data_IF_853919265483
#
_entry.id   IF_853919265483
#
_cell.length_a   1.000
_cell.length_b   1.000
_cell.length_c   1.000
_cell.angle_alpha   90.00
_cell.angle_beta   90.00
_cell.angle_gamma   90.00
#
_symmetry.space_group_name_H-M   'P 1'
#
loop_
_entity.id
_entity.type
_entity.pdbx_description
1 polymer ?
#
# COMPACT_ATOMS: atom_id res chain seq x y z
N UNK A 1 15.73 -9.91 -6.50
CA UNK A 1 16.31 -9.10 -7.48
C UNK A 1 17.16 -7.74 -6.85
N UNK A 2 18.26 -7.21 -7.15
CA UNK A 2 18.82 -5.95 -6.82
C UNK A 2 18.34 -5.26 -7.50
N UNK A 3 17.51 -4.64 -6.72
CA UNK A 3 17.09 -2.98 -7.00
C UNK A 3 17.97 -1.79 -7.35
N UNK A 4 17.99 -1.75 -8.47
CA UNK A 4 18.85 -0.16 -9.06
C UNK A 4 18.17 1.33 -9.24
N UNK A 5 18.31 1.84 -7.90
CA UNK A 5 17.49 3.10 -7.59
C UNK A 5 18.26 3.69 -8.51
N UNK A 6 17.30 4.67 -8.93
CA UNK A 6 17.87 6.07 -10.12
C UNK A 6 18.46 6.91 -9.28
N UNK A 7 19.19 7.44 -9.79
CA UNK A 7 19.89 8.88 -8.82
C UNK A 7 18.91 10.07 -9.05
N UNK A 8 18.62 10.79 -8.11
CA UNK A 8 17.87 11.90 -8.29
C UNK A 8 18.82 12.91 -8.14
N UNK A 9 18.40 14.24 -8.66
CA UNK A 9 19.10 15.40 -7.79
C UNK A 9 18.88 16.15 -6.51
N UNK A 10 19.90 16.38 -5.62
CA UNK A 10 19.94 16.95 -4.63
C UNK A 10 18.63 17.98 -4.00
N UNK A 11 17.77 18.70 -5.19
CA UNK A 11 16.98 19.79 -4.62
C UNK A 11 15.48 18.61 -4.70
N UNK A 12 15.40 17.27 -5.50
CA UNK A 12 14.40 16.42 -5.63
C UNK A 12 14.56 15.96 -4.06
N UNK A 13 15.71 15.48 -3.57
CA UNK A 13 15.81 15.01 -2.54
C UNK A 13 15.27 15.78 -0.92
N UNK A 14 15.69 17.24 -1.05
CA UNK A 14 15.30 17.96 -0.17
C UNK A 14 13.57 18.19 -0.77
N UNK A 15 13.10 18.48 -1.75
CA UNK A 15 11.48 18.13 -1.44
C UNK A 15 11.00 17.50 -1.12
N UNK A 16 11.31 15.53 -0.91
CA UNK A 16 10.79 14.87 -0.57
C UNK A 16 10.85 15.05 0.89
N UNK A 17 12.05 14.94 1.35
CA UNK A 17 12.22 15.54 3.03
C UNK A 17 10.96 16.43 3.30
N UNK A 18 11.23 17.60 2.32
CA UNK A 18 10.07 18.85 2.91
C UNK A 18 9.08 18.13 3.06
N UNK A 19 8.12 17.72 1.38
CA UNK A 19 7.13 17.54 1.87
C UNK A 19 6.66 16.11 2.92
N UNK A 20 7.51 14.94 3.29
CA UNK A 20 7.40 14.23 4.02
C UNK A 20 7.06 14.79 5.45
N UNK A 21 7.68 15.88 5.91
CA UNK A 21 7.92 16.51 7.34
C UNK A 21 6.21 17.18 7.30
N UNK A 22 6.12 18.13 6.09
CA UNK A 22 4.39 18.29 5.84
C UNK A 22 3.12 17.00 6.20
N UNK A 23 3.38 16.00 5.31
CA UNK A 23 2.24 15.19 5.38
C UNK A 23 2.15 14.44 6.72
N UNK A 24 3.13 14.54 6.95
CA UNK A 24 3.22 14.36 8.60
C UNK A 24 2.08 14.73 9.46
N UNK A 25 2.24 16.11 9.49
CA UNK A 25 1.63 17.40 10.26
C UNK A 25 -0.03 17.14 10.06
N UNK A 26 0.20 16.89 8.22
CA UNK A 26 -1.33 16.87 7.80
C UNK A 26 -2.37 15.94 8.06
N UNK A 27 -1.67 14.74 8.26
CA UNK A 27 -1.69 13.12 7.80
C UNK A 27 -2.43 12.81 9.51
N UNK A 28 -1.58 13.48 10.27
CA UNK A 28 -2.28 13.36 12.20
C UNK A 28 -3.56 14.31 12.36
N UNK A 29 -2.91 15.32 12.02
CA UNK A 29 -4.23 16.56 11.92
C UNK A 29 -5.77 16.14 11.38
N UNK A 30 -5.52 15.57 9.98
CA UNK A 30 -7.13 15.64 9.18
C UNK A 30 -6.98 13.80 10.16
N UNK A 31 -6.60 13.24 10.35
CA UNK A 31 -7.01 11.49 10.84
C UNK A 31 -7.51 10.83 9.59
N UNK A 32 -6.55 11.13 8.30
CA UNK A 32 -6.63 10.87 7.32
C UNK A 32 -5.20 9.55 7.03
N UNK A 33 -4.72 9.31 7.77
CA UNK A 33 -3.89 7.69 7.67
C UNK A 33 -4.21 6.55 6.35
N UNK A 34 -5.58 6.03 7.18
CA UNK A 34 -5.78 4.89 6.18
C UNK A 34 -6.12 5.14 5.03
N UNK A 35 -6.76 6.11 4.85
CA UNK A 35 -7.31 6.42 3.09
C UNK A 35 -5.77 6.95 2.48
N UNK A 36 -4.96 7.48 3.08
CA UNK A 36 -2.81 8.05 2.42
C UNK A 36 -2.56 6.50 2.18
N UNK A 37 -2.61 5.49 2.94
CA UNK A 37 -1.87 3.76 3.24
C UNK A 37 -3.14 3.56 2.14
N UNK A 38 -4.60 3.34 1.83
CA UNK A 38 -5.53 3.26 0.62
C UNK A 38 -4.82 3.67 -0.25
N UNK A 39 -4.57 4.47 -1.01
CA UNK A 39 -4.21 5.28 -2.41
C UNK A 39 -3.27 4.86 -1.97
N UNK A 40 -1.86 4.80 -1.67
CA UNK A 40 -0.52 3.77 -1.83
C UNK A 40 -1.19 2.46 -2.68
N UNK A 41 -1.57 1.74 -1.53
CA UNK A 41 -1.79 0.21 -1.73
C UNK A 41 -2.64 0.25 -3.26
N UNK A 42 -3.78 0.99 -3.49
CA UNK A 42 -4.24 0.67 -4.71
C UNK A 42 -3.72 1.15 -5.97
N UNK A 43 -2.53 2.54 -5.81
CA UNK A 43 -2.08 2.94 -6.86
C UNK A 43 -1.46 1.54 -6.92
N UNK A 44 -0.26 0.91 -6.30
CA UNK A 44 1.18 -0.24 -6.26
C UNK A 44 0.33 -1.48 -7.11
N UNK A 45 -1.06 -2.28 -6.03
CA UNK A 45 -1.49 -3.22 -6.57
C UNK A 45 -2.11 -3.40 -7.53
N UNK A 46 -1.85 -2.66 -8.66
CA UNK A 46 -2.12 -2.73 -10.29
C UNK A 46 -1.16 -3.66 -11.14
N UNK A 47 0.20 -3.62 -10.42
CA UNK A 47 0.76 -4.13 -10.89
C UNK A 47 1.11 -5.41 -11.65
N UNK A 48 1.39 -5.61 -12.45
CA UNK A 48 1.10 -7.49 -13.33
C UNK A 48 2.39 -7.83 -13.87
N UNK A 49 3.70 -8.69 -13.10
CA UNK A 49 4.73 -8.70 -13.44
C UNK A 49 5.31 -9.37 -14.79
N UNK A 50 4.02 -10.07 -15.77
CA UNK A 50 4.22 -10.79 -16.66
C UNK A 50 4.13 -9.64 -18.13
N UNK A 51 3.44 -8.62 -17.69
CA UNK A 51 3.15 -7.30 -18.85
C UNK A 51 3.67 -6.38 -18.41
N UNK A 52 4.44 -6.11 -17.26
CA UNK A 52 4.89 -4.93 -16.73
C UNK A 52 4.16 -3.56 -16.76
N UNK A 53 2.80 -3.69 -16.56
CA UNK A 53 1.77 -2.76 -16.95
C UNK A 53 1.12 -2.10 -15.29
N UNK A 54 0.79 -1.54 -15.24
CA UNK A 54 0.00 -1.04 -13.80
C UNK A 54 1.42 -0.67 -12.92
N UNK A 55 0.79 -0.28 -11.95
CA UNK A 55 1.73 -0.14 -10.51
C UNK A 55 1.91 1.14 -10.20
N UNK A 56 3.14 1.36 -9.11
CA UNK A 56 2.65 2.99 -8.45
C UNK A 56 3.67 3.82 -9.50
N UNK A 57 2.75 4.48 -10.07
CA UNK A 57 3.36 5.46 -11.09
C UNK A 57 2.22 6.61 -11.83
N UNK A 58 1.80 6.64 -10.32
CA UNK A 58 0.80 8.38 -10.45
C UNK A 58 -0.26 8.18 -11.31
N UNK A 59 -0.68 6.85 -12.08
CA UNK A 59 -2.06 6.88 -12.73
C UNK A 59 -3.33 7.49 -12.14
N UNK A 60 -3.02 6.87 -10.83
CA UNK A 60 -4.48 7.08 -9.79
C UNK A 60 -5.16 8.43 -9.96
N UNK A 61 -4.31 9.74 -10.35
CA UNK A 61 -4.71 10.89 -10.54
C UNK A 61 -5.74 11.38 -12.12
N UNK A 62 -5.62 10.40 -12.32
CA UNK A 62 -6.09 10.09 -14.16
C UNK A 62 -7.87 9.66 -13.48
N UNK A 63 -8.92 10.47 -14.38
CA UNK A 63 -10.55 10.37 -13.98
C UNK A 63 -10.96 8.94 -14.09
N UNK A 64 -10.13 8.12 -15.42
CA UNK A 64 -10.53 6.87 -15.82
C UNK A 64 -10.47 5.72 -14.57
N UNK A 65 -8.66 5.81 -14.07
CA UNK A 65 -8.47 5.40 -12.68
C UNK A 65 -9.26 5.60 -12.00
N UNK A 66 -9.63 6.56 -10.84
CA UNK A 66 -10.54 6.65 -10.09
C UNK A 66 -11.84 6.43 -10.54
N UNK A 67 -12.34 6.24 -11.34
CA UNK A 67 -13.56 5.36 -11.96
C UNK A 67 -13.74 4.11 -11.67
N UNK A 68 -12.60 3.09 -11.72
CA UNK A 68 -13.08 1.65 -11.25
C UNK A 68 -13.50 1.63 -10.18
N UNK A 69 -13.83 0.42 -9.67
CA UNK A 69 -15.49 -0.15 -8.65
C UNK A 69 -14.25 -0.01 -7.34
N UNK A 70 -13.33 -0.69 -7.28
CA UNK A 70 -12.90 -0.78 -6.13
C UNK A 70 -12.00 0.17 -5.24
N UNK A 71 -11.92 1.33 -6.65
CA UNK A 71 -11.41 2.93 -6.26
C UNK A 71 -12.10 3.89 -5.62
N UNK A 72 -13.13 3.45 -5.59
CA UNK A 72 -14.43 4.46 -5.11
C UNK A 72 -13.97 5.57 -3.74
N UNK A 73 -14.01 6.24 -3.55
CA UNK A 73 -13.58 7.22 -2.50
C UNK A 73 -12.25 7.48 -2.38
N UNK A 74 -11.02 7.06 -3.27
CA UNK A 74 -9.89 7.51 -3.84
C UNK A 74 -9.99 8.85 -4.22
N UNK A 75 -10.63 9.58 -4.89
CA UNK A 75 -10.52 10.75 -5.48
C UNK A 75 -10.74 12.07 -4.41
N UNK A 76 -11.07 11.46 -2.96
CA UNK A 76 -10.52 12.23 -1.55
C UNK A 76 -9.91 12.58 -1.94
N UNK A 77 -8.28 11.17 -1.53
CA UNK A 77 -7.73 10.90 -1.19
C UNK A 77 -6.94 11.91 -2.19
N UNK A 78 -6.77 12.30 -3.59
CA UNK A 78 -6.20 12.17 -4.84
C UNK A 78 -6.05 13.95 -4.08
N UNK A 79 -7.34 14.43 -3.71
CA UNK A 79 -8.10 15.88 -3.74
C UNK A 79 -7.17 16.36 -2.38
N UNK A 80 -6.78 15.56 -1.46
CA UNK A 80 -6.27 16.24 0.06
C UNK A 80 -4.42 16.16 -0.33
N UNK A 81 -4.27 15.44 -1.72
CA UNK A 81 -2.67 15.63 -1.59
C UNK A 81 -2.62 16.33 -2.50
N UNK A 82 -3.30 17.22 -3.86
CA UNK A 82 -3.14 17.99 -4.31
C UNK A 82 -2.41 19.10 -4.13
N UNK A 83 -2.99 19.90 -2.78
CA UNK A 83 -1.93 20.69 -2.25
C UNK A 83 -0.79 20.75 -2.22
N UNK A 84 -0.26 19.46 -1.45
CA UNK A 84 1.07 19.05 -1.88
C UNK A 84 1.60 19.23 -3.08
N UNK A 85 0.88 18.28 -4.42
CA UNK A 85 1.47 18.24 -5.30
C UNK A 85 1.99 19.78 -6.15
N UNK A 86 0.89 20.94 -5.60
CA UNK A 86 1.07 22.12 -5.82
C UNK A 86 2.48 23.01 -5.34
N UNK A 87 2.80 22.29 -4.05
CA UNK A 87 3.89 23.06 -2.97
C UNK A 87 4.82 22.22 -3.32
N UNK A 88 4.84 21.23 -4.23
CA UNK A 88 6.25 20.42 -4.76
C UNK A 88 6.36 20.14 -5.85
N UNK A 89 6.33 20.40 -6.83
CA UNK A 89 5.52 20.64 -8.63
C UNK A 89 6.94 19.50 -8.87
N UNK A 90 8.47 19.07 -8.29
CA UNK A 90 9.09 18.55 -9.03
C UNK A 90 8.93 17.45 -8.65
N UNK A 91 8.09 16.94 -7.71
CA UNK A 91 8.03 15.14 -6.86
C UNK A 91 6.63 15.38 -7.63
N UNK A 92 6.93 13.78 -8.34
CA UNK A 92 5.72 13.19 -9.41
C UNK A 92 4.52 12.74 -8.71
N UNK A 93 3.60 12.45 -9.08
CA UNK A 93 2.77 11.89 -8.41
C UNK A 93 2.79 10.23 -7.71
N UNK A 94 3.46 9.81 -8.74
CA UNK A 94 3.87 8.53 -7.92
C UNK A 94 4.79 8.42 -6.99
N UNK A 95 5.67 9.38 -7.01
CA UNK A 95 6.57 9.34 -5.25
C UNK A 95 5.93 9.87 -4.69
N UNK A 96 4.66 11.24 -4.56
CA UNK A 96 4.15 11.22 -3.78
C UNK A 96 3.26 10.51 -2.84
N UNK A 97 2.18 9.63 -3.74
CA UNK A 97 1.38 8.51 -2.93
C UNK A 97 1.81 7.93 -2.21
N UNK A 98 3.49 7.14 -2.94
CA UNK A 98 3.83 6.39 -2.31
C UNK A 98 4.48 7.21 -0.97
N UNK A 99 5.11 8.11 -0.33
CA UNK A 99 5.39 8.39 0.50
C UNK A 99 4.58 8.86 1.23
N UNK A 100 2.86 9.45 1.15
CA UNK A 100 2.17 9.14 1.98
C UNK A 100 1.56 8.50 2.67
N UNK A 101 1.74 7.14 1.85
CA UNK A 101 1.37 5.55 2.25
C UNK A 101 2.48 5.71 3.45
N UNK A 102 3.43 5.44 3.10
CA UNK A 102 4.89 5.03 4.05
C UNK A 102 4.43 6.36 5.14
N UNK A 103 4.32 7.41 4.77
CA UNK A 103 3.95 8.50 5.97
C UNK A 103 2.51 8.15 7.10
N UNK A 104 2.03 7.74 6.47
CA UNK A 104 0.28 7.00 6.81
C UNK A 104 0.61 5.87 8.08
N UNK A 105 1.36 5.02 7.50
CA UNK A 105 2.12 4.32 8.49
C UNK A 105 3.02 4.75 9.91
N UNK A 106 3.44 5.19 9.27
CA UNK A 106 4.71 6.61 10.72
C UNK A 106 3.60 6.50 11.32
N UNK A 107 2.99 7.57 10.93
CA UNK A 107 1.87 8.45 11.75
C UNK A 107 1.22 7.83 12.95
N UNK A 108 0.71 6.90 12.69
CA UNK A 108 -0.10 5.68 13.47
C UNK A 108 0.37 4.59 13.81
N UNK A 109 2.09 4.48 14.66
CA UNK A 109 3.00 3.96 15.14
C UNK A 109 3.71 2.83 14.45
N UNK A 110 3.36 2.43 13.05
CA UNK A 110 4.01 1.54 12.36
C UNK A 110 5.17 1.43 12.08
N UNK A 111 5.66 0.70 11.44
CA UNK A 111 7.41 0.62 11.33
C UNK A 111 8.14 1.31 10.16
N UNK A 112 9.26 1.37 10.67
CA UNK A 112 9.86 2.42 9.60
C UNK A 112 10.12 1.74 8.22
N UNK A 113 9.33 2.31 7.03
CA UNK A 113 9.26 1.53 6.13
C UNK A 113 10.62 2.64 5.12
N UNK A 114 11.12 2.09 4.71
CA UNK A 114 12.27 2.38 3.49
C UNK A 114 11.70 3.13 2.27
N UNK A 115 12.18 4.40 2.11
CA UNK A 115 11.52 4.84 0.79
C UNK A 115 12.42 5.66 -0.30
N UNK A 116 12.43 5.18 -1.52
CA UNK A 116 13.20 5.76 -2.32
C UNK A 116 12.74 5.97 -3.42
N UNK A 117 13.36 7.60 -3.61
CA UNK A 117 12.57 8.45 -5.09
C UNK A 117 13.09 8.23 -5.95
N UNK A 118 12.21 8.92 -7.08
CA UNK A 118 12.66 7.99 -8.02
C UNK A 118 11.45 7.67 -9.50
N UNK A 119 10.21 7.33 -8.47
CA UNK A 119 8.98 6.92 -9.92
C UNK A 119 8.63 7.72 -10.48
N UNK A 120 9.04 7.50 -11.92
CA UNK A 120 8.16 8.28 -12.88
C UNK A 120 6.55 8.55 -13.20
N UNK A 121 5.70 9.10 -13.80
CA UNK A 121 4.24 9.51 -13.88
C UNK A 121 4.15 9.01 -15.03
N UNK A 122 3.24 7.73 -14.98
CA UNK A 122 2.79 7.32 -16.47
C UNK A 122 1.45 8.03 -16.57
N UNK A 123 1.43 7.91 -18.25
CA UNK A 123 0.04 8.68 -18.63
C UNK A 123 -0.80 7.69 -18.83
N UNK A 124 -1.24 6.25 -18.87
CA UNK A 124 -2.41 5.60 -18.79
C UNK A 124 -2.34 4.93 -18.11
N UNK A 125 -3.46 4.50 -17.57
CA UNK A 125 -3.71 3.76 -16.50
C UNK A 125 -3.85 2.34 -16.75
N UNK A 126 -3.59 1.72 -15.40
CA UNK A 126 -4.05 -0.23 -15.96
C UNK A 126 -5.78 -0.07 -16.40
N UNK A 127 -5.61 -1.33 -16.99
CA UNK A 127 -7.16 -2.37 -16.70
C UNK A 127 -7.43 -2.10 -15.59
N UNK A 128 -9.38 -1.88 -15.28
CA UNK A 128 -9.90 -2.23 -14.41
C UNK A 128 -9.89 -3.58 -13.87
N UNK A 129 -9.74 -4.54 -12.91
CA UNK A 129 -10.14 -5.98 -12.13
C UNK A 129 -8.89 -6.32 -11.24
N UNK A 130 -7.98 -5.76 -11.71
CA UNK A 130 -6.64 -6.28 -11.26
C UNK A 130 -6.51 -6.51 -9.16
N UNK A 131 -7.22 -5.30 -8.75
CA UNK A 131 -7.53 -5.27 -7.10
C UNK A 131 -8.07 -6.46 -6.65
N UNK A 132 -7.59 -7.24 -5.17
CA UNK A 132 -8.38 -8.53 -5.06
C UNK A 132 -9.87 -8.05 -4.10
N UNK A 133 -10.64 -9.02 -4.57
CA UNK A 133 -12.30 -9.01 -4.34
C UNK A 133 -12.01 -9.36 -2.79
N UNK A 134 -12.46 -8.96 -2.04
CA UNK A 134 -12.68 -8.98 -0.20
C UNK A 134 -13.83 -10.05 -0.41
N UNK A 135 -14.29 -10.69 -1.29
CA UNK A 135 -15.63 -11.54 -1.39
C UNK A 135 -14.91 -12.63 -0.94
N UNK A 136 -13.54 -13.14 -2.25
CA UNK A 136 -13.06 -14.28 -2.52
C UNK A 136 -12.07 -14.71 -1.60
N UNK A 137 -11.49 -15.72 -1.27
CA UNK A 137 -10.60 -16.71 -0.47
C UNK A 137 -8.95 -16.69 -0.97
N UNK A 138 -8.45 -17.18 -0.38
CA UNK A 138 -7.18 -18.00 -0.40
C UNK A 138 -6.32 -17.85 -1.82
N UNK A 139 -7.02 -18.87 -2.83
CA UNK A 139 -6.72 -18.93 -3.89
C UNK A 139 -6.80 -17.68 -4.76
N UNK A 140 -7.57 -16.79 -4.40
CA UNK A 140 -7.90 -15.67 -5.29
C UNK A 140 -6.58 -14.28 -4.77
N UNK A 141 -6.62 -14.71 -3.82
CA UNK A 141 -5.51 -13.73 -2.70
C UNK A 141 -3.86 -14.57 -3.28
N UNK A 142 -3.92 -15.73 -3.67
CA UNK A 142 -2.42 -15.52 -4.24
C UNK A 142 -2.30 -15.66 -5.74
N UNK A 143 -3.27 -15.44 -6.53
CA UNK A 143 -3.56 -15.37 -7.90
C UNK A 143 -3.30 -13.60 -7.84
N UNK A 144 -3.25 -12.92 -7.18
CA UNK A 144 -4.00 -11.48 -7.19
C UNK A 144 -2.28 -11.12 -6.45
N UNK A 145 -1.53 -11.55 -5.72
CA UNK A 145 -0.44 -11.29 -4.76
C UNK A 145 0.66 -11.51 -5.78
N UNK A 146 0.39 -13.00 -5.45
CA UNK A 146 1.35 -14.05 -5.87
C UNK A 146 1.68 -14.15 -7.47
N UNK A 147 0.81 -14.50 -7.89
CA UNK A 147 0.84 -14.67 -9.72
C UNK A 147 0.99 -13.23 -10.28
N UNK A 148 -0.17 -12.22 -10.04
CA UNK A 148 0.06 -10.85 -10.82
C UNK A 148 1.15 -10.22 -10.15
N UNK A 149 1.24 -9.87 -9.24
CA UNK A 149 2.50 -8.58 -8.32
C UNK A 149 3.53 -9.31 -8.00
N UNK A 150 3.98 -10.60 -7.84
CA UNK A 150 5.22 -11.53 -7.87
C UNK A 150 5.00 -11.55 -6.33
N UNK A 151 4.60 -11.34 -5.40
CA UNK A 151 4.51 -11.51 -3.83
C UNK A 151 4.95 -12.47 -3.30
N UNK A 152 4.95 -12.91 -2.17
CA UNK A 152 4.97 -13.98 -1.74
C UNK A 152 3.80 -14.28 -0.56
N UNK A 153 3.71 -15.76 0.11
CA UNK A 153 2.30 -15.86 0.70
C UNK A 153 2.94 -15.10 2.21
N UNK A 154 4.03 -14.91 2.31
CA UNK A 154 4.40 -14.05 4.03
C UNK A 154 3.71 -12.59 3.61
N UNK A 155 4.14 -12.15 2.40
CA UNK A 155 3.84 -10.48 2.05
C UNK A 155 2.46 -10.23 2.44
N UNK A 156 1.41 -11.48 1.30
CA UNK A 156 0.12 -11.27 2.06
C UNK A 156 -0.08 -11.09 2.79
N UNK A 157 -0.13 -12.06 3.81
CA UNK A 157 -0.46 -12.24 5.87
C UNK A 157 0.40 -10.65 6.74
N UNK A 158 1.27 -10.48 5.79
CA UNK A 158 1.51 -9.31 6.63
C UNK A 158 0.87 -7.77 5.91
N UNK A 159 0.79 -8.12 4.70
CA UNK A 159 0.44 -6.43 3.93
C UNK A 159 -1.35 -6.53 4.13
N UNK A 160 -2.14 -7.55 4.57
CA UNK A 160 -3.61 -8.06 5.30
C UNK A 160 -3.37 -7.16 6.51
N UNK A 161 -2.61 -7.18 7.42
CA UNK A 161 -2.24 -5.96 8.44
C UNK A 161 -2.35 -4.76 8.52
N UNK A 162 -2.40 -4.40 6.95
CA UNK A 162 -2.93 -2.99 6.65
C UNK A 162 -3.78 -2.63 7.49
N UNK A 163 -4.50 -3.76 7.47
CA UNK A 163 -6.38 -3.43 7.96
C UNK A 163 -6.68 -3.17 8.88
N UNK A 164 -5.47 -3.16 10.06
CA UNK A 164 -5.35 -2.64 11.34
C UNK A 164 -5.15 -0.87 11.50
N UNK A 165 -5.17 -0.10 10.46
CA UNK A 165 -4.81 1.28 10.84
C UNK A 165 -6.09 2.13 10.52
N UNK A 166 -7.22 1.13 9.61
CA UNK A 166 -8.76 1.41 9.46
C UNK A 166 -9.70 1.20 10.37
N UNK A 167 -10.78 1.08 10.08
CA UNK A 167 -12.29 0.34 10.83
C UNK A 167 -11.98 -1.08 10.75
N UNK A 168 -11.26 -1.39 10.31
CA UNK A 168 -11.01 -3.31 10.09
C UNK A 168 -10.11 -4.04 11.16
N UNK A 169 -10.13 -5.00 11.68
CA UNK A 169 -9.22 -5.64 12.55
C UNK A 169 -7.86 -5.46 12.32
N UNK A 170 -7.20 -5.80 13.98
CA UNK A 170 -6.61 -6.15 14.10
C UNK A 170 -5.98 -7.69 14.24
N UNK A 171 -4.94 -8.47 13.47
CA UNK A 171 -4.61 -9.93 13.69
C UNK A 171 -4.83 -10.80 14.54
N UNK A 172 -4.36 -10.14 16.12
CA UNK A 172 -5.13 -10.67 17.21
C UNK A 172 -6.46 -10.71 17.17
N UNK A 173 -7.11 -9.66 16.68
CA UNK A 173 -8.81 -10.33 17.11
C UNK A 173 -9.70 -10.73 15.99
N UNK A 174 -8.78 -10.89 14.64
CA UNK A 174 -9.11 -11.72 13.46
C UNK A 174 -9.04 -13.48 14.21
N UNK A 175 -8.21 -13.72 15.62
CA UNK A 175 -8.24 -14.83 15.80
C UNK A 175 -9.22 -14.72 17.66
N UNK A 176 -9.72 -14.02 17.41
CA UNK A 176 -10.92 -13.52 18.49
C UNK A 176 -12.22 -13.89 18.24
N UNK A 177 -12.16 -13.92 16.68
CA UNK A 177 -13.99 -14.13 15.92
C UNK A 177 -14.61 -12.41 16.80
N UNK A 178 -15.50 -12.83 15.53
CA UNK A 178 -16.37 -11.21 15.23
C UNK A 178 -16.55 -10.54 16.60
N UNK A 179 -16.33 -9.65 16.76
CA UNK A 179 -16.84 -8.27 17.85
C UNK A 179 -18.07 -6.84 17.28
N UNK A 180 -18.34 -6.69 17.97
CA UNK A 180 -19.26 -5.63 17.50
C UNK A 180 -18.40 -4.15 17.67
N UNK A 181 -18.46 -3.64 16.07
CA UNK A 181 -18.04 -2.50 16.29
C UNK A 181 -16.60 -2.80 14.96
N UNK A 182 -16.20 -3.98 14.46
CA UNK A 182 -15.25 -4.14 14.00
C UNK A 182 -15.80 -5.03 12.92
N UNK A 183 -15.08 -4.61 11.76
CA UNK A 183 -15.12 -5.53 10.52
C UNK A 183 -14.59 -6.52 9.73
N UNK A 184 -14.64 -7.90 9.81
CA UNK A 184 -13.88 -9.17 9.56
C UNK A 184 -14.80 -9.20 7.51
N UNK A 185 -13.79 -9.16 6.81
CA UNK A 185 -13.97 -9.38 5.38
C UNK A 185 -13.87 -11.08 5.59
N UNK A 186 -14.62 -11.23 4.48
CA UNK A 186 -14.34 -12.63 4.14
C UNK A 186 -12.88 -13.19 3.63
N UNK A 187 -11.97 -12.25 2.57
CA UNK A 187 -10.64 -12.51 2.74
C UNK A 187 -10.09 -12.10 3.79
N UNK A 188 -10.04 -11.54 5.12
CA UNK A 188 -9.23 -11.37 6.14
C UNK A 188 -10.10 -13.06 6.61
N UNK A 189 -10.80 -13.80 6.66
CA UNK A 189 -11.09 -14.88 7.59
C UNK A 189 -10.17 -16.26 6.50
N UNK A 190 -10.27 -15.91 5.15
CA UNK A 190 -9.95 -17.25 4.64
C UNK A 190 -8.31 -16.98 5.05
N UNK A 191 -7.77 -16.49 5.79
CA UNK A 191 -6.04 -16.31 6.30
C UNK A 191 -5.79 -17.32 7.19
N UNK A 192 -7.83 -17.97 8.32
CA UNK A 192 -7.44 -18.92 9.02
C UNK A 192 -7.49 -19.71 8.85
N UNK A 193 -7.79 -20.12 7.44
CA UNK A 193 -8.49 -21.63 6.85
C UNK A 193 -7.27 -22.45 6.07
N UNK A 194 -6.15 -21.25 5.60
CA UNK A 194 -4.79 -21.73 4.92
C UNK A 194 -4.22 -22.36 6.11
N UNK A 195 -3.16 -23.34 5.97
CA UNK A 195 -2.24 -23.78 6.44
C UNK A 195 -0.96 -23.64 6.25
N UNK A 196 -0.67 -22.45 5.07
CA UNK A 196 0.62 -21.43 5.07
C UNK A 196 0.46 -20.23 5.85
N UNK A 197 -1.44 -19.32 5.69
CA UNK A 197 -1.37 -17.93 6.25
C UNK A 197 -1.34 -18.03 7.72
N UNK A 198 -2.10 -19.11 8.39
CA UNK A 198 -2.52 -19.61 8.94
C UNK A 198 -1.33 -19.20 10.58
N UNK A 199 -0.24 -20.07 10.22
CA UNK A 199 0.67 -19.99 10.72
C UNK A 199 1.49 -18.45 11.20
N UNK A 200 1.62 -17.43 9.88
CA UNK A 200 1.48 -16.45 9.82
C UNK A 200 0.52 -15.48 10.97
N UNK A 201 -0.25 -15.49 10.76
CA UNK A 201 -1.42 -14.80 11.75
C UNK A 201 -1.03 -15.18 12.98
N UNK A 202 -0.87 -16.64 13.80
CA UNK A 202 -0.71 -16.77 14.57
C UNK A 202 0.84 -16.18 15.04
N UNK A 203 1.49 -16.22 14.74
CA UNK A 203 2.95 -15.84 14.53
C UNK A 203 2.63 -14.39 15.00
N UNK A 204 2.44 -13.41 14.23
CA UNK A 204 2.02 -11.83 14.40
C UNK A 204 0.93 -11.70 15.32
N UNK A 205 -0.28 -12.05 15.92
CA UNK A 205 -0.47 -12.02 16.38
C UNK A 205 0.05 -12.31 18.23
N UNK A 206 1.01 -13.10 18.20
CA UNK A 206 2.20 -13.08 19.15
C UNK A 206 3.08 -12.40 19.80
N UNK A 207 3.67 -12.09 17.92
CA UNK A 207 4.98 -11.02 17.78
C UNK A 207 4.96 -10.10 17.15
N UNK A 208 4.76 -8.97 18.13
CA UNK A 208 4.07 -7.22 17.23
C UNK A 208 5.62 -6.40 16.31
N UNK A 209 6.89 -7.55 17.17
CA UNK A 209 8.04 -6.58 16.80
C UNK A 209 8.43 -7.80 14.77
N UNK A 210 8.11 -8.90 15.01
CA UNK A 210 8.01 -9.67 13.98
C UNK A 210 6.90 -9.49 12.70
N UNK A 211 5.67 -9.05 13.12
CA UNK A 211 4.99 -8.41 12.37
C UNK A 211 5.55 -6.83 11.60
N UNK A 212 5.60 -6.49 12.36
CA UNK A 212 6.64 -4.67 11.97
C UNK A 212 7.47 -5.48 10.98
N UNK A 213 8.58 -5.91 11.07
CA UNK A 213 9.95 -6.42 10.22
C UNK A 213 9.54 -7.31 9.03
N UNK A 214 8.22 -7.69 9.20
CA UNK A 214 7.84 -8.58 7.92
C UNK A 214 7.10 -7.34 7.18
N UNK A 215 6.14 -6.69 7.59
CA UNK A 215 5.52 -6.03 7.26
C UNK A 215 6.35 -4.62 6.14
N UNK A 216 7.05 -4.09 7.13
CA UNK A 216 8.30 -2.94 6.46
C UNK A 216 8.82 -3.73 5.02
N UNK A 217 9.02 -5.21 5.30
CA UNK A 217 9.69 -5.60 4.22
C UNK A 217 8.56 -5.61 3.04
N UNK A 218 7.13 -6.02 3.15
CA UNK A 218 5.99 -6.66 2.46
C UNK A 218 5.44 -5.29 1.71
N UNK A 219 5.75 -3.92 2.29
CA UNK A 219 5.19 -2.86 1.72
C UNK A 219 6.34 -2.43 0.66
N UNK A 220 7.56 -2.05 1.26
CA UNK A 220 8.55 -1.84 0.82
C UNK A 220 8.22 -2.49 -0.71
N UNK A 221 8.27 -3.65 -0.98
CA UNK A 221 8.69 -4.84 -1.93
C UNK A 221 7.04 -4.08 -3.24
N UNK A 222 5.82 -3.65 -2.31
CA UNK A 222 4.37 -3.50 -2.47
C UNK A 222 4.69 -1.55 -3.52
N UNK A 223 5.20 -0.89 -2.71
CA UNK A 223 5.79 0.14 -3.08
C UNK A 223 6.93 0.45 -4.08
N UNK A 224 7.41 -0.30 -4.82
CA UNK A 224 8.73 -0.30 -6.00
C UNK A 224 7.85 -1.39 -7.03
N UNK A 225 6.91 -2.11 -6.85
CA UNK A 225 6.21 -2.85 -8.06
C UNK A 225 6.90 -2.36 -9.13
N UNK A 226 7.45 -2.99 -10.02
CA UNK A 226 7.94 -2.43 -11.46
C UNK A 226 8.90 -1.46 -11.26
N UNK A 227 9.32 -0.71 -10.13
CA UNK A 227 10.37 0.41 -10.07
C UNK A 227 11.77 -0.33 -9.69
N UNK A 228 13.04 0.44 -10.35
CA UNK A 228 14.42 -0.44 -9.92
C UNK A 228 14.56 -1.32 -10.51
N UNK A 229 13.44 -2.12 -11.54
CA UNK A 229 14.40 -3.39 -11.79
C UNK A 229 15.64 -3.28 -12.79
N UNK A 230 16.36 -4.10 -12.51
CA UNK A 230 17.53 -4.38 -13.34
C UNK A 230 17.05 -4.99 -14.69
#
# INVERSE_FOLDING_TARGET
>A
MTKNYPTVSEDYKKAVEKCKRKLRGFIAEKNCAPLMLRIAWHSAGTYDVKTKTGGPFGTMRLAAEQAHSANNGLDIAVRLLEPFKEQFPTISYADLYQLAGVVGVEVTGGPDIPFHPGRDDKAEPPQEGRLPDAKQGNDHLRQVFGAQMGLSDKDIVALSGGHTLGRCHKERELLTGEKDGLLQLPSDKALLDDPVFRPLVEKYAADEDAFFADYAEAHLKLSELGFAEA
#
